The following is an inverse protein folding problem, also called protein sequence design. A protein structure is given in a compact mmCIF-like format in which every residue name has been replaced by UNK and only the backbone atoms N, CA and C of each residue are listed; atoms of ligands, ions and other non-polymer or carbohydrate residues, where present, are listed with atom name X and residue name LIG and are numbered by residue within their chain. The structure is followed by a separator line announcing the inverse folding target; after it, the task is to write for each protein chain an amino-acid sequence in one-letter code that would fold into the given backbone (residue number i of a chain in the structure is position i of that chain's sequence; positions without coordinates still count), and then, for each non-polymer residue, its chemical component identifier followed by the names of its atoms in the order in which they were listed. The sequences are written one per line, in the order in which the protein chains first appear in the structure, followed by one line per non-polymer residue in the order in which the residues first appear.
data_IF_709663153635
#
_entry.id   IF_709663153635
#
_cell.length_a   1.000
_cell.length_b   1.000
_cell.length_c   1.000
_cell.angle_alpha   90.00
_cell.angle_beta   90.00
_cell.angle_gamma   90.00
#
_symmetry.space_group_name_H-M   'P 1'
#
loop_
_entity.id
_entity.type
_entity.pdbx_description
1 polymer ?
#
# COMPACT_ATOMS: atom_id res chain seq x y z
N UNK A 1 30.02 -5.47 7.27
CA UNK A 1 30.02 -4.24 7.08
C UNK A 1 28.64 -4.09 6.08
N UNK A 2 27.79 -3.21 6.48
CA UNK A 2 26.65 -3.19 5.19
C UNK A 2 26.96 -2.64 4.35
N UNK A 3 26.19 -3.42 3.07
CA UNK A 3 26.63 -3.48 1.94
C UNK A 3 25.12 -2.49 1.25
N UNK A 4 24.43 -2.46 1.68
CA UNK A 4 22.74 -1.45 1.20
C UNK A 4 21.95 -0.92 2.55
N UNK A 5 22.41 0.10 2.90
CA UNK A 5 21.34 0.45 4.01
C UNK A 5 20.12 0.68 3.68
N UNK A 6 19.54 0.73 2.24
CA UNK A 6 17.86 0.87 2.49
C UNK A 6 17.16 -0.07 2.77
N UNK A 7 17.60 -1.44 2.40
CA UNK A 7 16.94 -2.72 3.04
C UNK A 7 17.02 -2.54 4.81
N UNK A 8 17.48 -1.17 5.52
CA UNK A 8 17.14 -1.14 6.83
C UNK A 8 16.00 -0.01 6.70
N UNK A 9 15.65 0.99 6.03
CA UNK A 9 14.70 1.69 5.63
C UNK A 9 13.06 0.89 5.97
N UNK A 10 12.66 1.53 6.92
CA UNK A 10 11.27 1.08 7.28
C UNK A 10 10.00 1.36 5.95
N UNK A 11 10.45 2.29 4.95
CA UNK A 11 9.63 2.73 3.32
C UNK A 11 10.22 1.11 3.17
N UNK A 12 11.15 0.23 3.11
CA UNK A 12 11.79 -1.30 2.75
C UNK A 12 10.70 -2.02 2.10
N UNK A 13 9.95 -2.31 1.11
CA UNK A 13 9.23 -3.25 0.70
C UNK A 13 9.84 -4.74 0.22
N UNK A 14 10.26 -5.90 0.98
CA UNK A 14 11.25 -6.97 0.79
C UNK A 14 10.59 -7.53 -0.84
N UNK A 15 11.35 -8.38 -1.40
CA UNK A 15 11.32 -8.85 -2.82
C UNK A 15 10.09 -10.42 -2.33
N UNK A 16 10.45 -10.68 -0.68
CA UNK A 16 9.37 -11.71 -0.34
C UNK A 16 9.18 -11.67 0.92
N UNK A 17 7.86 -11.99 1.57
CA UNK A 17 7.46 -11.96 2.81
C UNK A 17 7.76 -13.48 3.66
N UNK A 18 8.57 -13.82 4.66
CA UNK A 18 8.84 -14.68 5.35
C UNK A 18 7.74 -14.52 6.54
N UNK A 19 7.24 -15.94 6.56
CA UNK A 19 6.24 -16.53 7.98
C UNK A 19 5.47 -15.47 7.82
N UNK A 20 4.87 -14.83 6.86
CA UNK A 20 2.92 -14.57 6.38
C UNK A 20 2.62 -14.84 5.81
N UNK A 21 2.70 -16.14 5.11
CA UNK A 21 2.12 -16.64 3.72
C UNK A 21 0.79 -17.03 4.31
N UNK A 22 -0.13 -16.97 5.32
CA UNK A 22 -1.39 -17.04 5.30
C UNK A 22 -1.92 -15.34 5.44
N UNK A 23 -1.62 -14.76 5.62
CA UNK A 23 -1.99 -12.95 5.63
C UNK A 23 -1.79 -12.59 4.23
N UNK A 24 -0.58 -13.05 3.74
CA UNK A 24 -0.14 -12.45 1.85
C UNK A 24 -1.32 -13.13 1.31
N UNK A 25 -1.64 -14.52 1.47
CA UNK A 25 -2.29 -15.51 0.66
C UNK A 25 -4.11 -14.69 1.02
N UNK A 26 -4.75 -14.21 2.14
CA UNK A 26 -5.49 -13.64 2.59
C UNK A 26 -5.85 -12.60 1.49
N UNK A 27 -5.10 -11.54 2.00
CA UNK A 27 -4.99 -10.12 1.33
C UNK A 27 -5.28 -10.40 0.16
N UNK A 28 -4.64 -11.12 -0.76
CA UNK A 28 -4.88 -11.48 -2.14
C UNK A 28 -5.58 -12.20 -2.82
N UNK A 29 -6.74 -12.95 -2.15
CA UNK A 29 -7.77 -13.63 -2.10
C UNK A 29 -8.76 -12.32 -2.36
N UNK A 30 -8.76 -11.38 -1.53
CA UNK A 30 -9.56 -9.83 -1.34
C UNK A 30 -9.14 -9.88 -2.53
N UNK A 31 -8.18 -9.32 -2.68
CA UNK A 31 -7.67 -8.03 -3.85
C UNK A 31 -7.97 -8.63 -4.93
N UNK A 32 -8.22 -9.95 -5.75
CA UNK A 32 -7.88 -10.97 -6.67
C UNK A 32 -9.14 -10.41 -7.43
N UNK A 33 -10.18 -9.94 -7.36
CA UNK A 33 -11.23 -9.43 -7.77
C UNK A 33 -11.07 -8.31 -9.21
N UNK A 34 -9.69 -7.74 -8.32
CA UNK A 34 -9.16 -6.18 -9.22
C UNK A 34 -8.53 -6.39 -10.84
N UNK A 35 -7.83 -7.65 -10.29
CA UNK A 35 -7.60 -8.56 -11.88
C UNK A 35 -8.37 -8.49 -12.66
N UNK A 36 -9.62 -8.92 -12.29
CA UNK A 36 -10.73 -8.89 -13.36
C UNK A 36 -11.28 -7.59 -13.85
N UNK A 37 -10.86 -6.24 -13.09
CA UNK A 37 -11.39 -5.09 -14.00
C UNK A 37 -12.52 -5.06 -12.51
N UNK A 38 -13.01 -5.75 -11.52
CA UNK A 38 -14.28 -5.44 -10.95
C UNK A 38 -13.76 -5.33 -9.69
N UNK A 39 -14.41 -4.20 -8.69
CA UNK A 39 -14.40 -3.94 -7.34
C UNK A 39 -14.24 -4.14 -6.03
N UNK A 40 -13.54 -4.40 -5.18
CA UNK A 40 -13.35 -5.32 -4.02
C UNK A 40 -13.71 -4.74 -3.01
N UNK A 41 -14.07 -5.88 -1.99
CA UNK A 41 -14.46 -5.16 -0.22
C UNK A 41 -13.34 -4.49 0.08
N UNK A 42 -13.50 -3.36 0.99
CA UNK A 42 -12.88 -2.71 1.75
C UNK A 42 -12.21 -3.66 2.88
N UNK A 43 -10.77 -3.68 3.08
CA UNK A 43 -9.82 -4.72 3.93
C UNK A 43 -9.55 -3.74 5.44
N UNK A 44 -9.63 -4.78 6.26
CA UNK A 44 -9.24 -3.80 7.38
C UNK A 44 -7.71 -4.49 8.31
N UNK A 45 -7.03 -4.12 8.09
CA UNK A 45 -5.72 -5.03 9.16
C UNK A 45 -5.10 -4.54 10.32
N UNK A 46 -5.78 -5.25 11.08
CA UNK A 46 -5.28 -5.01 12.89
C UNK A 46 -4.36 -5.77 13.47
N UNK A 47 -3.65 -5.45 14.55
CA UNK A 47 -2.88 -5.93 15.05
C UNK A 47 -1.78 -5.28 15.87
N UNK A 48 -0.75 -5.26 16.80
CA UNK A 48 0.54 -4.86 18.07
C UNK A 48 0.90 -3.76 16.40
N UNK A 49 1.85 -3.00 16.76
CA UNK A 49 3.00 -2.30 16.27
C UNK A 49 4.09 -3.15 15.84
N UNK A 50 4.43 -3.24 14.88
CA UNK A 50 5.80 -3.91 14.81
C UNK A 50 5.35 -5.23 13.74
N UNK A 51 3.96 -5.68 13.52
CA UNK A 51 3.91 -7.44 13.34
C UNK A 51 3.96 -7.68 11.89
N UNK A 52 3.88 -6.56 10.75
CA UNK A 52 4.24 -6.49 9.17
C UNK A 52 3.07 -5.82 8.58
N UNK A 53 1.80 -5.21 9.39
CA UNK A 53 0.74 -4.49 8.70
C UNK A 53 1.04 -4.05 7.30
N UNK A 54 2.10 -2.90 7.94
CA UNK A 54 2.41 -1.99 6.68
C UNK A 54 3.03 -2.42 5.16
N UNK A 55 3.66 -3.42 5.82
CA UNK A 55 4.65 -4.10 4.71
C UNK A 55 3.95 -4.85 3.92
N UNK A 56 2.95 -5.75 4.56
CA UNK A 56 2.27 -6.81 4.10
C UNK A 56 1.35 -6.33 3.01
N UNK A 57 0.76 -5.10 3.81
CA UNK A 57 -0.33 -4.14 3.16
C UNK A 57 0.36 -3.51 1.23
N UNK A 58 1.74 -3.11 1.64
CA UNK A 58 2.55 -2.36 0.27
C UNK A 58 2.89 -3.61 -0.35
N UNK A 59 3.25 -4.86 0.31
CA UNK A 59 3.97 -5.58 -0.24
C UNK A 59 2.44 -6.32 -1.35
N UNK A 60 1.56 -6.57 -1.26
CA UNK A 60 0.79 -7.25 -1.91
C UNK A 60 -0.10 -5.76 -3.05
N UNK A 61 -0.09 -4.87 -2.72
CA UNK A 61 -0.43 -3.91 -3.77
C UNK A 61 0.86 -3.95 -4.47
N UNK A 62 1.90 -3.68 -4.36
CA UNK A 62 3.08 -3.69 -5.35
C UNK A 62 2.71 -5.10 -6.42
N UNK A 63 2.73 -6.38 -5.88
CA UNK A 63 2.55 -7.21 -6.68
C UNK A 63 1.24 -6.89 -7.51
N UNK A 64 -0.16 -6.33 -7.02
CA UNK A 64 -0.90 -6.01 -7.60
C UNK A 64 -0.62 -5.19 -9.35
N UNK A 65 0.29 -4.46 -8.70
CA UNK A 65 0.69 -3.74 -9.90
C UNK A 65 1.58 -4.17 -10.90
N UNK A 66 2.14 -5.34 -10.08
CA UNK A 66 3.33 -6.20 -11.72
C UNK A 66 2.35 -6.73 -12.45
N UNK A 67 0.90 -6.90 -12.11
CA UNK A 67 0.16 -7.85 -12.82
C UNK A 67 -1.01 -6.84 -13.66
N UNK A 68 -1.33 -5.57 -13.42
CA UNK A 68 -2.59 -4.51 -13.22
C UNK A 68 -1.72 -3.12 -14.39
N UNK A 69 -1.55 -3.25 -15.56
CA UNK A 69 -1.16 -1.73 -16.16
C UNK A 69 -1.30 -0.62 -15.80
N UNK A 70 -2.80 -0.76 -15.37
CA UNK A 70 -3.95 0.79 -15.11
C UNK A 70 -4.25 0.99 -13.81
N UNK A 71 -3.17 0.04 -12.95
CA UNK A 71 -3.85 0.23 -11.27
C UNK A 71 -3.36 1.76 -11.08
N UNK A 72 -3.86 2.53 -10.35
CA UNK A 72 -3.86 3.76 -9.80
C UNK A 72 -4.11 3.57 -8.52
N UNK A 73 -3.10 3.73 -7.38
CA UNK A 73 -3.19 3.19 -6.33
C UNK A 73 -2.27 4.50 -5.65
N UNK A 74 -2.85 4.93 -4.27
CA UNK A 74 -2.09 5.80 -3.34
C UNK A 74 -1.50 5.20 -1.81
N UNK A 75 -1.04 5.10 -0.98
CA UNK A 75 -0.42 5.19 0.14
C UNK A 75 -0.71 6.08 0.69
N UNK A 76 -1.03 6.31 2.07
CA UNK A 76 -1.50 7.32 2.78
C UNK A 76 -0.71 7.10 4.72
N UNK A 77 -0.02 7.90 5.05
CA UNK A 77 0.64 7.49 6.26
C UNK A 77 -0.28 8.46 6.91
N UNK A 78 -1.45 8.05 7.92
CA UNK A 78 -1.87 9.25 8.61
C UNK A 78 -1.46 9.33 10.00
N UNK A 79 -0.88 8.85 10.08
CA UNK A 79 0.41 9.38 11.60
C UNK A 79 1.32 10.57 10.61
N UNK A 80 1.68 10.57 9.65
CA UNK A 80 2.24 11.70 9.14
C UNK A 80 1.39 13.03 8.68
N UNK A 81 -0.11 12.74 8.09
CA UNK A 81 -0.89 13.09 7.12
C UNK A 81 -2.05 13.22 8.52
N UNK A 82 -1.57 13.55 9.10
CA UNK A 82 -2.72 13.24 10.87
C UNK A 82 -4.02 14.19 10.90
N UNK A 83 -3.91 15.23 9.82
CA UNK A 83 -5.33 16.21 9.36
C UNK A 83 -6.45 15.55 8.54
N UNK A 84 -7.72 15.56 8.44
CA UNK A 84 -8.11 15.14 7.43
C UNK A 84 -8.19 15.92 6.50
N UNK A 85 -7.66 17.31 6.23
CA UNK A 85 -7.46 18.50 5.03
C UNK A 85 -6.38 17.95 4.37
N UNK A 86 -5.00 17.49 5.22
CA UNK A 86 -3.90 16.65 4.54
C UNK A 86 -4.38 15.43 3.95
N UNK A 87 -4.51 14.50 4.50
CA UNK A 87 -5.31 13.18 4.16
C UNK A 87 -5.52 13.14 2.51
N UNK A 88 -6.95 13.82 2.84
CA UNK A 88 -7.68 14.34 1.31
C UNK A 88 -7.19 14.77 0.37
N UNK A 89 -5.91 15.89 0.78
CA UNK A 89 -5.16 16.49 -0.14
C UNK A 89 -4.17 15.28 -0.32
N UNK A 90 -3.45 14.42 0.04
CA UNK A 90 -3.02 13.72 -0.67
C UNK A 90 -3.28 12.58 -1.11
N UNK A 91 -4.78 12.21 -0.54
CA UNK A 91 -5.79 11.17 -1.54
C UNK A 91 -5.35 11.71 -3.23
N UNK A 92 -6.25 12.75 -3.15
CA UNK A 92 -6.10 14.10 -4.97
C UNK A 92 -4.97 13.60 -4.94
N UNK A 93 -3.96 13.81 -4.81
CA UNK A 93 -2.90 14.35 -5.49
C UNK A 93 -2.29 13.37 -5.91
N UNK A 94 -2.75 12.10 -5.17
CA UNK A 94 -2.27 10.72 -5.66
C UNK A 94 -2.94 9.42 -7.20
N UNK A 95 -4.24 10.40 -6.93
CA UNK A 95 -5.16 9.87 -8.15
C UNK A 95 -5.45 10.90 -9.42
N UNK A 96 -4.25 11.82 -9.37
CA UNK A 96 -4.37 12.76 -10.20
C UNK A 96 -5.80 13.73 -10.69
N UNK A 97 -6.30 13.90 -8.96
CA UNK A 97 -7.49 14.73 -9.48
C UNK A 97 -7.31 15.84 -8.93
N UNK A 98 -6.41 16.36 -8.45
CA UNK A 98 -6.28 17.70 -7.62
C UNK A 98 -6.24 18.59 -8.86
N UNK A 99 -7.08 19.86 -8.56
CA UNK A 99 -7.20 20.60 -9.82
C UNK A 99 -5.47 21.60 -9.49
N UNK A 100 -4.56 22.33 -9.81
CA UNK A 100 -3.81 22.89 -9.40
C UNK A 100 -4.21 24.58 -8.94
N UNK A 101 -4.51 24.77 -8.06
CA UNK A 101 -5.11 25.97 -7.02
C UNK A 101 -3.86 26.58 -7.09
N UNK A 102 -2.31 26.53 -8.27
CA UNK A 102 -1.51 27.70 -8.21
C UNK A 102 -1.55 28.30 -9.52
N UNK A 103 -2.49 28.63 -9.89
CA UNK A 103 -2.27 29.44 -11.24
C UNK A 103 -3.60 30.23 -11.21
#
# INVERSE_FOLDING_TARGET
MITDARVLQPEFIPREVTHRDAEVNTLSSVLQPILDGNSTDPVFLHGPSGVGKTCIAQFTVERLRENVVDLNHQYINCWEDYSRFKTLYTLLEGINKTIDIHR
#
